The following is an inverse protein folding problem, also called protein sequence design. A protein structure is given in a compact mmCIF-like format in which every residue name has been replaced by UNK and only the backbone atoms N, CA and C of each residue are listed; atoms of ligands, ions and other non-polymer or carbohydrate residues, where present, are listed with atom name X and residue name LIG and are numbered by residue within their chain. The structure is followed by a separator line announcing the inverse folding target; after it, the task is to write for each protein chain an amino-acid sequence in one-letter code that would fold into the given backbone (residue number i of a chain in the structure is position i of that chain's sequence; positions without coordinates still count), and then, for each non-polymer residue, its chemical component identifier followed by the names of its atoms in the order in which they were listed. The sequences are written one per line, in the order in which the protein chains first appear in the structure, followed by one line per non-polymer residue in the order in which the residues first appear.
data_IF_939607131007
#
_entry.id   IF_939607131007
#
_cell.length_a   1.000
_cell.length_b   1.000
_cell.length_c   1.000
_cell.angle_alpha   90.00
_cell.angle_beta   90.00
_cell.angle_gamma   90.00
#
_symmetry.space_group_name_H-M   'P 1'
#
loop_
_entity.id
_entity.type
_entity.pdbx_description
1 polymer ?
#
# COMPACT_ATOMS: atom_id res chain seq x y z
N UNK A 1 18.65 -14.64 -7.23
CA UNK A 1 17.96 -13.63 -8.33
C UNK A 1 17.20 -14.37 -8.77
N UNK A 2 15.66 -13.89 -8.36
CA UNK A 2 14.73 -14.84 -9.33
C UNK A 2 13.90 -14.53 -10.36
N UNK A 3 13.84 -15.29 -11.57
CA UNK A 3 13.23 -14.90 -13.09
C UNK A 3 12.87 -14.16 -13.41
N UNK A 4 11.32 -14.31 -12.50
CA UNK A 4 10.36 -13.69 -12.58
C UNK A 4 9.98 -12.90 -11.42
N UNK A 5 8.99 -11.89 -11.96
CA UNK A 5 8.41 -10.87 -10.70
C UNK A 5 6.71 -10.82 -11.05
N UNK A 6 6.27 -10.57 -9.90
CA UNK A 6 4.76 -10.90 -9.62
C UNK A 6 4.65 -9.43 -10.16
N UNK A 7 3.21 -8.90 -11.36
CA UNK A 7 2.97 -8.09 -11.96
C UNK A 7 2.71 -6.69 -10.68
N UNK A 8 3.05 -5.17 -11.16
CA UNK A 8 2.99 -4.28 -10.13
C UNK A 8 4.19 -4.52 -9.25
N UNK A 9 4.74 -5.92 -8.74
CA UNK A 9 5.44 -5.88 -7.67
C UNK A 9 7.16 -5.00 -8.58
N UNK A 10 7.87 -4.30 -7.34
CA UNK A 10 9.81 -4.26 -7.53
C UNK A 10 10.15 -5.22 -6.59
N UNK A 11 11.30 -5.83 -6.83
CA UNK A 11 12.41 -6.38 -6.29
C UNK A 11 13.42 -5.45 -5.70
N UNK A 12 13.63 -4.90 -4.13
CA UNK A 12 14.22 -3.89 -3.59
C UNK A 12 15.41 -4.05 -3.18
N UNK A 13 15.03 -5.45 -2.23
CA UNK A 13 15.18 -6.22 -0.85
C UNK A 13 16.43 -7.16 -2.10
N UNK A 14 17.44 -7.29 -1.03
CA UNK A 14 18.36 -8.40 -1.25
C UNK A 14 18.07 -9.77 -0.56
N UNK A 15 17.71 -10.92 -1.39
CA UNK A 15 17.48 -11.94 -0.69
C UNK A 15 18.74 -12.37 -0.33
N UNK A 16 18.67 -13.84 0.99
CA UNK A 16 20.08 -14.37 1.05
C UNK A 16 20.95 -15.22 0.70
N UNK A 17 20.23 -15.15 -0.77
CA UNK A 17 20.93 -16.27 -2.30
C UNK A 17 21.47 -15.40 -2.94
N UNK A 18 20.81 -14.01 -3.09
CA UNK A 18 21.77 -13.02 -4.13
C UNK A 18 22.85 -12.54 -3.18
N UNK A 19 22.87 -12.48 -1.74
CA UNK A 19 24.15 -12.35 -0.68
C UNK A 19 25.17 -12.86 -0.74
N UNK A 20 24.71 -13.81 -0.55
CA UNK A 20 25.71 -15.77 -0.94
C UNK A 20 26.28 -15.44 -1.91
N UNK A 21 25.94 -15.29 -2.88
CA UNK A 21 26.78 -15.54 -4.67
C UNK A 21 27.28 -14.17 -4.34
N UNK A 22 26.81 -13.11 -4.71
CA UNK A 22 27.38 -11.63 -4.34
C UNK A 22 29.03 -11.74 -3.36
N UNK A 23 29.17 -12.26 -2.45
CA UNK A 23 30.18 -12.69 -1.56
C UNK A 23 30.97 -13.89 -1.76
N UNK A 24 30.31 -14.81 -2.38
CA UNK A 24 31.40 -15.76 -2.91
C UNK A 24 32.14 -15.25 -4.15
N UNK A 25 31.92 -13.80 -4.72
CA UNK A 25 32.43 -13.51 -5.61
C UNK A 25 33.60 -12.68 -5.68
N UNK A 26 33.00 -11.43 -4.73
CA UNK A 26 34.26 -10.32 -4.53
C UNK A 26 34.38 -10.49 -2.87
N UNK A 27 34.22 -10.93 -1.75
CA UNK A 27 34.48 -11.78 -0.51
C UNK A 27 33.48 -10.98 0.19
N UNK A 28 33.83 -11.60 1.61
CA UNK A 28 32.56 -10.51 2.95
C UNK A 28 32.59 -9.68 2.95
N UNK A 29 31.43 -8.62 3.17
CA UNK A 29 31.67 -7.98 3.73
C UNK A 29 31.63 -7.59 5.21
N UNK A 30 32.62 -6.97 5.72
CA UNK A 30 32.56 -6.93 7.06
C UNK A 30 31.62 -6.23 7.71
N UNK A 31 30.73 -5.29 7.27
CA UNK A 31 29.87 -4.91 7.95
C UNK A 31 28.07 -5.53 7.78
N UNK A 32 28.71 -6.74 7.17
CA UNK A 32 27.24 -7.40 6.74
C UNK A 32 26.35 -8.48 8.09
N UNK A 33 25.84 -8.04 8.61
CA UNK A 33 24.72 -8.38 9.47
C UNK A 33 23.44 -9.05 9.32
N UNK A 34 23.30 -10.21 9.43
CA UNK A 34 21.67 -11.18 9.45
C UNK A 34 20.74 -10.53 9.35
N UNK A 35 20.89 -9.67 10.73
CA UNK A 35 19.72 -8.86 11.35
C UNK A 35 19.11 -7.85 10.20
N UNK A 36 19.99 -6.94 9.48
CA UNK A 36 19.71 -6.02 9.01
C UNK A 36 18.81 -6.52 7.59
N UNK A 37 18.30 -7.47 7.22
CA UNK A 37 17.48 -8.21 6.17
C UNK A 37 15.94 -8.29 6.75
N UNK A 38 15.85 -7.68 7.66
CA UNK A 38 14.41 -7.99 8.59
C UNK A 38 13.99 -6.15 8.87
N UNK A 39 14.91 -5.26 8.33
CA UNK A 39 14.41 -3.81 8.73
C UNK A 39 13.58 -3.38 7.98
N UNK A 40 13.24 -3.88 6.37
CA UNK A 40 13.05 -3.56 5.10
C UNK A 40 11.32 -3.66 4.82
N UNK A 41 10.50 -4.33 5.89
CA UNK A 41 9.31 -4.60 5.59
C UNK A 41 8.39 -3.54 6.40
N UNK A 42 9.17 -2.33 6.97
CA UNK A 42 8.61 -0.92 7.43
C UNK A 42 7.92 -0.03 6.53
N UNK A 43 7.87 -0.22 5.29
CA UNK A 43 7.37 0.80 4.18
C UNK A 43 6.08 0.70 4.49
N UNK A 44 5.57 0.99 4.96
CA UNK A 44 3.59 1.02 4.79
C UNK A 44 3.78 2.14 4.02
N UNK A 45 3.33 2.07 2.47
CA UNK A 45 2.52 2.76 1.85
C UNK A 45 1.31 3.41 2.39
N UNK A 46 1.01 4.43 3.48
CA UNK A 46 0.20 5.08 3.83
C UNK A 46 -0.72 5.49 2.57
N UNK A 47 -1.62 4.47 1.92
CA UNK A 47 -3.00 5.27 1.37
C UNK A 47 -3.50 6.40 1.96
N UNK A 48 -3.51 7.36 1.78
CA UNK A 48 -4.18 8.75 2.85
C UNK A 48 -5.43 8.38 1.44
N UNK A 49 -6.24 7.04 2.60
CA UNK A 49 -7.78 7.03 1.80
C UNK A 49 -8.42 8.86 1.50
N UNK A 50 -8.70 9.22 0.59
CA UNK A 50 -9.31 9.96 0.40
C UNK A 50 -10.38 9.86 0.53
N UNK A 51 -11.03 10.37 1.69
CA UNK A 51 -12.10 10.17 2.86
C UNK A 51 -13.78 11.18 1.63
N UNK A 52 -13.26 10.20 0.80
CA UNK A 52 -14.84 11.04 0.37
C UNK A 52 -15.97 10.58 0.86
N UNK A 53 -16.58 12.04 1.49
CA UNK A 53 -17.44 12.12 2.36
C UNK A 53 -17.68 11.87 3.59
N UNK A 54 -17.11 12.75 4.11
CA UNK A 54 -17.72 12.91 5.38
C UNK A 54 -19.21 13.40 5.67
N UNK A 55 -19.56 12.44 6.60
CA UNK A 55 -20.96 12.51 7.03
C UNK A 55 -21.78 13.49 6.54
N UNK A 56 -21.77 14.57 6.70
CA UNK A 56 -22.65 16.34 6.26
C UNK A 56 -23.16 15.91 4.95
N UNK A 57 -22.58 15.33 3.76
CA UNK A 57 -23.01 15.18 2.43
C UNK A 57 -24.28 14.15 2.41
N UNK A 58 -23.84 12.94 3.40
CA UNK A 58 -25.40 12.25 2.92
C UNK A 58 -25.99 12.70 3.82
N UNK A 59 -26.50 13.19 4.45
CA UNK A 59 -27.70 13.92 5.22
C UNK A 59 -28.30 14.41 4.65
N UNK A 60 -27.39 15.78 3.60
CA UNK A 60 -27.89 16.75 2.58
C UNK A 60 -28.48 15.83 1.41
N UNK A 61 -28.33 14.91 0.92
CA UNK A 61 -28.66 14.18 -0.25
C UNK A 61 -30.36 13.31 0.14
N UNK A 62 -29.90 12.92 1.29
CA UNK A 62 -31.86 12.51 1.96
C UNK A 62 -32.39 13.63 2.01
N UNK A 63 -31.94 14.48 2.76
CA UNK A 63 -32.83 15.55 2.94
C UNK A 63 -33.53 16.19 1.73
N UNK A 64 -32.80 16.17 0.51
CA UNK A 64 -33.29 17.08 -1.09
C UNK A 64 -34.18 15.51 -1.46
N UNK A 65 -33.76 14.48 -1.23
CA UNK A 65 -34.54 13.58 -1.86
C UNK A 65 -36.10 13.03 -0.73
N UNK A 66 -35.89 13.76 0.35
CA UNK A 66 -37.13 13.35 0.99
C UNK A 66 -37.94 14.51 1.21
N UNK A 67 -37.72 16.11 0.76
CA UNK A 67 -38.11 17.15 0.21
C UNK A 67 -39.32 17.11 -1.12
N UNK A 68 -38.27 16.26 -2.34
CA UNK A 68 -39.05 16.09 -3.63
C UNK A 68 -39.93 15.23 -3.43
N UNK A 69 -40.21 13.83 -3.17
CA UNK A 69 -41.04 13.11 -2.52
C UNK A 69 -42.23 13.57 -2.22
N UNK A 70 -42.08 14.39 -1.10
CA UNK A 70 -43.07 15.26 -0.62
C UNK A 70 -43.49 15.98 -1.24
N UNK A 71 -43.32 16.90 -2.36
CA UNK A 71 -43.79 17.84 -3.07
C UNK A 71 -44.58 16.68 -3.99
N UNK A 72 -44.08 15.87 -4.56
CA UNK A 72 -44.97 14.82 -5.75
C UNK A 72 -46.17 14.17 -5.25
N UNK A 73 -46.32 14.38 -3.44
CA UNK A 73 -47.61 13.51 -3.29
C UNK A 73 -48.65 14.63 -3.11
N UNK A 74 -48.25 16.04 -3.33
CA UNK A 74 -49.38 17.01 -2.81
C UNK A 74 -50.02 17.77 -4.38
N UNK A 75 -49.11 17.04 -5.35
CA UNK A 75 -50.00 17.59 -6.65
C UNK A 75 -50.48 16.41 -7.39
#
# INVERSE_FOLDING_TARGET
MFPSLKPRKRKVELSLDDIRGVQALYGSNPNFTVGSLSESDISTNRAVGVAWLGSSQRLRLLALCSSFLLLSLQL
#
